data_IF_968052707442
#
_entry.id   IF_968052707442
#
_cell.length_a   1.000
_cell.length_b   1.000
_cell.length_c   1.000
_cell.angle_alpha   90.00
_cell.angle_beta   90.00
_cell.angle_gamma   90.00
#
_symmetry.space_group_name_H-M   'P 1'
#
loop_
_entity.id
_entity.type
_entity.pdbx_description
1 polymer ?
#
# COMPACT_ATOMS: atom_id res chain seq x y z
N UNK A 1 -6.67 9.96 7.15
CA UNK A 1 -5.83 8.90 7.53
C UNK A 1 -4.21 9.39 7.34
N UNK A 2 -3.58 9.27 8.16
CA UNK A 2 -1.99 9.45 8.67
C UNK A 2 -1.22 8.52 8.03
N UNK A 3 -0.28 8.16 7.26
CA UNK A 3 0.66 7.33 6.81
C UNK A 3 2.06 7.44 7.24
N UNK A 4 2.55 6.07 7.10
CA UNK A 4 4.03 5.94 7.58
C UNK A 4 4.36 4.69 6.56
N UNK A 5 5.46 4.98 6.39
CA UNK A 5 6.30 4.03 5.31
C UNK A 5 7.34 3.21 6.03
N UNK A 6 7.06 2.08 6.02
CA UNK A 6 8.33 0.59 6.68
C UNK A 6 9.57 1.00 6.01
N UNK A 7 10.34 0.46 6.49
CA UNK A 7 11.65 0.57 5.90
C UNK A 7 11.80 -0.16 4.64
N UNK A 8 11.05 -1.87 5.03
CA UNK A 8 10.64 -2.89 4.11
C UNK A 8 9.97 -2.17 2.67
N UNK A 9 9.09 -0.93 3.27
CA UNK A 9 8.11 -0.53 1.96
C UNK A 9 9.23 0.42 1.37
N UNK A 10 10.31 1.35 1.69
CA UNK A 10 10.58 2.15 0.68
C UNK A 10 11.80 1.45 0.07
N UNK A 11 12.19 0.29 0.54
CA UNK A 11 13.08 -0.67 -0.53
C UNK A 11 12.61 -1.28 -1.95
N UNK A 12 11.51 -1.60 -1.39
CA UNK A 12 10.44 -2.34 -2.57
C UNK A 12 9.83 -1.15 -3.32
N UNK A 13 9.36 0.04 -2.80
CA UNK A 13 9.32 1.54 -3.53
C UNK A 13 10.28 2.19 -4.95
N UNK A 14 11.57 1.80 -4.09
CA UNK A 14 13.06 2.47 -4.74
C UNK A 14 12.82 0.68 -6.15
N UNK A 15 12.84 -0.10 -5.54
CA UNK A 15 13.10 -1.34 -6.49
C UNK A 15 12.10 -0.70 -7.87
N UNK A 16 11.13 -0.92 -7.64
CA UNK A 16 9.91 -0.77 -8.39
C UNK A 16 10.15 0.74 -9.20
N UNK A 17 10.07 1.42 -8.78
CA UNK A 17 10.98 2.85 -9.22
C UNK A 17 11.41 3.25 -10.53
N UNK A 18 12.59 2.23 -9.68
CA UNK A 18 13.75 2.47 -10.54
C UNK A 18 13.55 1.66 -12.21
N UNK A 19 12.71 0.91 -11.59
CA UNK A 19 12.01 -0.45 -13.08
C UNK A 19 11.09 0.04 -14.03
N UNK A 20 10.61 1.06 -13.62
CA UNK A 20 8.89 1.27 -13.89
C UNK A 20 8.70 2.81 -13.26
N UNK A 21 9.49 3.74 -13.86
CA UNK A 21 9.33 5.05 -12.98
C UNK A 21 8.21 5.66 -13.83
N UNK A 22 7.41 5.27 -14.76
CA UNK A 22 6.58 5.91 -14.72
C UNK A 22 5.43 5.96 -14.10
N UNK A 23 5.17 4.64 -13.03
CA UNK A 23 3.94 4.14 -12.23
C UNK A 23 3.93 4.80 -10.82
N UNK A 24 5.11 6.11 -10.76
CA UNK A 24 5.14 6.85 -9.38
C UNK A 24 4.30 7.86 -9.97
N UNK A 25 3.77 8.94 -10.97
CA UNK A 25 1.88 9.39 -10.25
C UNK A 25 1.26 8.97 -10.23
N UNK A 26 0.51 7.77 -10.74
CA UNK A 26 -0.42 6.87 -9.90
C UNK A 26 0.14 6.41 -8.69
N UNK A 27 0.82 5.88 -8.36
CA UNK A 27 0.73 5.61 -6.95
C UNK A 27 0.97 7.01 -6.19
N UNK A 28 1.13 8.01 -6.22
CA UNK A 28 0.79 9.08 -5.63
C UNK A 28 -0.90 9.73 -5.71
N UNK A 29 -1.38 9.56 -6.99
CA UNK A 29 -2.99 9.81 -6.99
C UNK A 29 -3.84 8.98 -6.25
N UNK A 30 -3.34 7.36 -5.68
CA UNK A 30 -3.68 6.63 -5.00
C UNK A 30 -3.63 6.49 -3.66
N UNK A 31 -2.41 7.30 -3.09
CA UNK A 31 -2.03 7.49 -1.74
C UNK A 31 -3.11 8.78 -1.39
N UNK A 32 -3.11 9.60 -2.44
CA UNK A 32 -4.02 11.08 -1.55
C UNK A 32 -4.95 10.65 -1.58
N UNK A 33 -5.65 9.54 -2.32
CA UNK A 33 -7.10 9.25 -2.38
C UNK A 33 -7.44 7.99 -0.87
N UNK A 34 -6.33 7.13 -0.86
CA UNK A 34 -6.32 6.64 0.72
C UNK A 34 -5.89 7.29 1.82
N UNK A 35 -5.41 8.61 1.75
CA UNK A 35 -5.33 9.12 3.06
C UNK A 35 -6.47 9.89 3.10
N UNK A 36 -7.24 10.14 2.11
CA UNK A 36 -9.14 10.65 2.31
C UNK A 36 -9.74 9.97 2.59
N UNK A 37 -9.58 8.84 2.31
CA UNK A 37 -10.73 7.70 2.42
C UNK A 37 -9.92 6.35 2.33
N UNK A 38 -9.32 5.59 3.50
CA UNK A 38 -8.74 3.85 2.75
C UNK A 38 -9.68 3.07 1.98
N UNK A 39 -11.02 3.17 2.66
CA UNK A 39 -11.79 1.99 1.77
C UNK A 39 -12.84 2.87 1.11
N UNK A 40 -12.14 4.19 0.44
CA UNK A 40 -12.91 4.10 -1.57
C UNK A 40 -13.05 2.80 -2.16
N UNK A 41 -14.00 2.53 -2.85
CA UNK A 41 -14.11 1.53 -3.78
C UNK A 41 -12.87 1.44 -4.20
N UNK A 42 -12.94 2.00 -5.14
CA UNK A 42 -11.75 1.94 -6.01
C UNK A 42 -10.20 1.53 -6.04
N UNK A 43 -9.99 1.19 -4.57
CA UNK A 43 -8.61 0.78 -3.83
C UNK A 43 -9.07 -0.49 -3.79
N UNK A 44 -9.87 -0.82 -3.80
CA UNK A 44 -10.24 -2.65 -3.18
C UNK A 44 -9.74 -2.59 -1.98
N UNK A 45 -9.16 -1.77 -1.07
CA UNK A 45 -9.33 -2.18 0.32
C UNK A 45 -9.70 -3.00 0.87
N UNK A 46 -8.80 -4.31 1.25
CA UNK A 46 -9.17 -5.32 1.81
C UNK A 46 -8.26 -6.26 2.74
N UNK A 47 -8.71 -7.26 3.73
CA UNK A 47 -7.72 -7.88 4.80
C UNK A 47 -8.06 -8.78 4.04
N UNK A 48 -6.28 -9.16 4.60
CA UNK A 48 -5.47 -9.97 3.96
C UNK A 48 -5.63 -10.96 5.00
N UNK A 49 -5.28 -12.56 4.19
CA UNK A 49 -5.48 -13.92 4.99
C UNK A 49 -4.04 -14.74 5.58
N UNK A 50 -4.24 -15.84 5.91
CA UNK A 50 -2.87 -17.13 6.08
C UNK A 50 -2.35 -16.38 6.95
N UNK A 51 -0.86 -16.23 6.17
CA UNK A 51 0.57 -15.57 6.94
C UNK A 51 0.24 -14.30 7.13
N UNK A 52 -0.31 -13.20 5.97
CA UNK A 52 -0.39 -11.99 6.17
C UNK A 52 -1.84 -11.53 7.24
N UNK A 53 -2.51 -12.15 7.77
CA UNK A 53 -3.56 -12.20 8.46
C UNK A 53 -4.17 -10.47 9.40
N UNK A 54 -2.33 -10.24 9.49
CA UNK A 54 -2.59 -8.90 10.53
C UNK A 54 -2.55 -7.63 9.56
N UNK A 55 -2.29 -8.11 8.47
CA UNK A 55 -2.19 -7.03 6.71
C UNK A 55 -3.34 -6.41 6.15
N UNK A 56 -3.19 -5.55 5.49
CA UNK A 56 -4.35 -5.33 4.79
C UNK A 56 -3.54 -4.68 3.56
N UNK A 57 -4.60 -4.79 2.02
CA UNK A 57 -3.72 -4.62 1.08
C UNK A 57 -4.86 -3.47 0.52
N UNK A 58 -3.97 -2.58 -0.78
CA UNK A 58 -5.50 -1.38 -1.78
C UNK A 58 -4.22 -1.66 -2.82
N UNK A 59 -5.18 -1.32 -4.37
CA UNK A 59 -4.83 -1.63 -5.09
C UNK A 59 -4.19 -0.14 -6.00
N UNK A 60 -3.31 -0.36 -6.53
CA UNK A 60 -2.65 1.14 -7.47
C UNK A 60 -2.95 0.80 -9.08
N UNK A 61 -4.35 -0.24 -9.06
CA UNK A 61 -4.40 -0.30 -10.78
C UNK A 61 -3.29 -1.65 -11.15
N UNK A 62 -4.04 -2.09 -12.31
CA UNK A 62 -3.45 -3.19 -12.96
C UNK A 62 -2.78 -4.47 -12.16
N UNK A 63 -2.07 -4.76 -11.74
CA UNK A 63 -1.68 -6.07 -10.88
C UNK A 63 -0.86 -5.57 -9.44
N UNK A 64 -0.42 -3.69 -9.54
CA UNK A 64 -0.02 -3.67 -8.58
C UNK A 64 -0.76 -2.95 -6.99
N UNK A 65 0.02 -3.53 -5.72
CA UNK A 65 -0.74 -3.65 -4.46
C UNK A 65 0.24 -2.85 -3.05
N UNK A 66 -0.50 -2.41 -2.52
CA UNK A 66 0.17 -1.93 -1.60
C UNK A 66 0.10 -2.72 0.11
N UNK A 67 0.70 -3.29 0.30
CA UNK A 67 0.49 -3.59 1.52
C UNK A 67 0.83 -2.99 2.89
N UNK A 68 0.00 -3.13 3.84
CA UNK A 68 -0.05 -2.19 5.06
C UNK A 68 -0.51 -2.47 6.53
N UNK A 69 -0.46 -2.31 7.64
CA UNK A 69 -1.42 -2.61 8.50
C UNK A 69 -1.81 -1.23 8.90
N UNK A 70 -2.70 -1.11 9.86
CA UNK A 70 -3.02 0.18 11.13
C UNK A 70 -2.61 -0.19 12.50
N UNK A 71 -2.32 0.75 12.88
CA UNK A 71 -2.08 1.23 13.99
C UNK A 71 -2.68 1.09 14.97
N UNK A 72 -2.46 0.75 16.43
CA UNK A 72 -3.67 0.69 17.16
C UNK A 72 -3.45 2.42 17.91
N UNK A 73 -2.45 3.45 17.49
CA UNK A 73 -2.31 4.37 17.94
C UNK A 73 -3.96 5.33 17.87
N UNK A 74 -4.26 6.44 18.36
CA UNK A 74 -5.03 7.56 18.24
C UNK A 74 -4.53 8.69 18.25
N UNK A 75 -4.63 9.46 16.84
CA UNK A 75 -5.16 8.82 15.89
C UNK A 75 -4.77 7.51 15.12
N UNK A 76 -4.91 7.02 14.56
CA UNK A 76 -4.60 5.28 13.77
C UNK A 76 -3.64 5.87 12.83
N UNK A 77 -2.49 5.16 12.13
CA UNK A 77 -2.00 5.43 11.06
C UNK A 77 -2.21 4.11 10.14
N UNK A 78 -2.35 4.25 9.13
CA UNK A 78 -1.05 3.37 8.29
C UNK A 78 0.11 3.16 7.75
N UNK A 79 0.83 1.89 8.01
CA UNK A 79 2.10 2.03 7.99
C UNK A 79 2.21 0.92 6.41
N UNK A 80 2.72 1.15 5.39
CA UNK A 80 2.44 0.74 4.37
C UNK A 80 4.31 -0.44 4.60
N UNK A 81 4.03 -1.12 3.82
CA UNK A 81 5.31 -2.35 4.59
C UNK A 81 5.52 -2.92 3.24
N UNK A 82 5.26 -2.91 2.32
CA UNK A 82 5.64 -3.58 0.80
C UNK A 82 4.94 -3.11 -0.43
N UNK A 83 5.16 -3.19 -1.18
CA UNK A 83 4.65 -2.82 -2.72
C UNK A 83 4.83 -3.62 -3.83
N UNK A 84 4.33 -3.92 -4.87
CA UNK A 84 4.38 -4.99 -6.24
C UNK A 84 3.45 -5.32 -6.52
N UNK A 85 3.74 -6.68 -7.56
CA UNK A 85 2.50 -7.29 -8.35
C UNK A 85 2.55 -8.59 -7.22
N UNK A 86 0.72 -8.96 -7.55
CA UNK A 86 0.65 -10.07 -6.31
C UNK A 86 1.44 -10.70 -5.96
N UNK A 87 1.98 -11.51 -7.04
CA UNK A 87 3.15 -12.38 -6.80
C UNK A 87 4.48 -11.75 -5.90
N UNK A 88 4.52 -10.64 -6.25
CA UNK A 88 5.66 -9.89 -5.51
C UNK A 88 5.43 -10.03 -3.80
N UNK A 89 3.70 -9.61 -3.82
CA UNK A 89 3.64 -9.15 -1.93
C UNK A 89 3.38 -10.30 -1.78
N UNK A 90 2.58 -11.22 -2.03
CA UNK A 90 2.22 -12.28 -1.49
C UNK A 90 2.90 -13.74 -1.93
#
# INVERSE_FOLDING_TARGET
>A
MEIAFAQSFKKAFHKKNTLHPESEPLFWAKVELFIRDPFDPTLKTHKLSGRLKDFWSFSLGYDSRVVFYFTDDKPKKAVFVDVGTHDEVY
#
